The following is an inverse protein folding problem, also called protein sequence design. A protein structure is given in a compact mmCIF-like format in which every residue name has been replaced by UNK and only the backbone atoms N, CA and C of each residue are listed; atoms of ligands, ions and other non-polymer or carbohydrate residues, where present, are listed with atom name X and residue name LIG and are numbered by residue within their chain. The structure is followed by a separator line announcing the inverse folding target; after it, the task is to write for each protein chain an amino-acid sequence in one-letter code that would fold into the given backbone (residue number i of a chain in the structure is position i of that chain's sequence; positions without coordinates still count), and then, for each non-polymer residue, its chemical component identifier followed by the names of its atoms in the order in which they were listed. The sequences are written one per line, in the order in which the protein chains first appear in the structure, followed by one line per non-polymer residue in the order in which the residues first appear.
data_IF_875712168954
#
_entry.id   IF_875712168954
#
_cell.length_a   1.000
_cell.length_b   1.000
_cell.length_c   1.000
_cell.angle_alpha   90.00
_cell.angle_beta   90.00
_cell.angle_gamma   90.00
#
_symmetry.space_group_name_H-M   'P 1'
#
loop_
_entity.id
_entity.type
_entity.pdbx_description
1 polymer ?
#
# COMPACT_ATOMS: atom_id res chain seq x y z
N UNK A 1 -6.99 23.69 -15.08
CA UNK A 1 -6.62 21.97 -14.63
C UNK A 1 -5.50 21.72 -13.42
N UNK A 2 -6.79 20.96 -12.56
CA UNK A 2 -6.16 20.68 -11.44
C UNK A 2 -6.08 19.07 -11.28
N UNK A 3 -4.86 18.33 -10.90
CA UNK A 3 -4.16 17.42 -11.26
C UNK A 3 -3.80 16.89 -9.37
N UNK A 4 -4.52 15.76 -8.70
CA UNK A 4 -4.26 15.41 -7.90
C UNK A 4 -3.15 13.92 -7.95
N UNK A 5 -1.92 14.33 -7.62
CA UNK A 5 -0.95 12.83 -7.26
C UNK A 5 -1.12 12.01 -6.05
N UNK A 6 -1.07 10.94 -6.19
CA UNK A 6 -1.43 10.33 -4.88
C UNK A 6 0.04 9.11 -4.82
N UNK A 7 0.68 9.42 -3.65
CA UNK A 7 1.58 8.79 -3.05
C UNK A 7 1.69 7.45 -2.93
N UNK A 8 2.58 6.56 -3.95
CA UNK A 8 2.50 4.85 -3.64
C UNK A 8 2.21 4.22 -2.27
N UNK A 9 1.35 3.68 -1.79
CA UNK A 9 1.31 2.98 -0.15
C UNK A 9 1.46 1.82 -0.88
N UNK A 10 2.69 0.74 -0.18
CA UNK A 10 2.21 -0.79 -0.47
C UNK A 10 1.62 -1.56 0.34
N UNK A 11 0.33 -2.49 0.00
CA UNK A 11 -0.86 -2.78 0.57
C UNK A 11 -0.71 -4.35 0.99
N UNK A 12 -1.12 -4.78 1.96
CA UNK A 12 -1.68 -6.60 2.00
C UNK A 12 -2.94 -6.70 0.66
N UNK A 13 -1.73 -8.38 0.62
CA UNK A 13 -2.94 -8.90 -0.38
C UNK A 13 -2.37 -8.33 -1.70
N UNK A 14 -1.78 -7.37 -2.18
CA UNK A 14 -1.31 -6.67 -3.48
C UNK A 14 -0.16 -7.59 -4.37
N UNK A 15 -0.03 -7.20 -5.37
CA UNK A 15 1.48 -8.02 -6.12
C UNK A 15 2.32 -6.65 -5.35
N UNK A 16 2.40 -5.84 -5.06
CA UNK A 16 3.20 -5.00 -4.43
C UNK A 16 3.15 -4.79 -2.92
N UNK A 17 2.87 -5.95 -1.89
CA UNK A 17 2.90 -6.05 -0.58
C UNK A 17 4.24 -6.21 -0.23
N UNK A 18 5.51 -6.32 -1.08
CA UNK A 18 6.95 -6.48 -0.42
C UNK A 18 7.24 -5.41 -1.00
N UNK A 19 7.18 -4.26 -1.83
CA UNK A 19 8.14 -3.09 -2.28
C UNK A 19 8.11 -2.13 -0.66
N UNK A 20 9.22 -1.63 -0.59
CA UNK A 20 9.23 -0.01 0.05
C UNK A 20 8.59 0.75 -0.94
N UNK A 21 7.92 1.91 0.17
CA UNK A 21 7.36 3.47 -0.03
C UNK A 21 8.96 3.88 -0.04
N UNK A 22 8.57 4.69 -1.03
CA UNK A 22 10.02 5.63 -1.33
C UNK A 22 9.81 6.90 -0.24
N UNK A 23 11.27 6.96 0.38
CA UNK A 23 11.36 8.23 1.41
C UNK A 23 10.92 10.05 1.09
N UNK A 24 10.61 10.23 2.01
CA UNK A 24 10.42 11.59 2.19
C UNK A 24 10.94 12.37 1.23
N UNK A 25 12.52 12.50 0.92
CA UNK A 25 13.59 13.04 0.27
C UNK A 25 12.84 12.73 -0.99
N UNK A 26 12.93 11.67 -1.58
CA UNK A 26 12.46 11.26 -2.79
C UNK A 26 11.37 11.81 -3.47
N UNK A 27 10.17 11.82 -2.33
CA UNK A 27 8.74 11.77 -2.71
C UNK A 27 8.53 13.76 -2.79
N UNK A 28 9.75 14.19 -2.25
CA UNK A 28 9.36 15.66 -2.48
C UNK A 28 10.21 15.73 -3.29
N UNK A 29 11.34 15.09 -4.09
CA UNK A 29 11.81 15.20 -5.34
C UNK A 29 11.45 15.59 -6.73
N UNK A 30 10.14 14.25 -6.60
CA UNK A 30 9.88 13.58 -7.85
C UNK A 30 8.44 15.05 -7.82
N UNK A 31 7.93 15.00 -6.60
CA UNK A 31 6.72 16.25 -6.66
C UNK A 31 7.13 17.36 -7.29
N UNK A 32 8.61 17.88 -6.93
CA UNK A 32 9.13 19.26 -7.45
C UNK A 32 9.55 19.28 -8.85
N UNK A 33 9.97 18.22 -9.39
CA UNK A 33 10.24 17.33 -10.97
C UNK A 33 8.69 17.76 -10.94
N UNK A 34 7.42 16.82 -11.33
CA UNK A 34 6.76 17.16 -12.05
C UNK A 34 5.90 18.49 -11.84
N UNK A 35 6.09 19.85 -9.78
CA UNK A 35 5.16 20.96 -10.54
C UNK A 35 6.49 21.49 -11.14
N UNK A 36 7.55 21.93 -12.06
CA UNK A 36 8.36 22.37 -12.40
C UNK A 36 8.03 22.32 -13.92
N UNK A 37 7.50 20.58 -14.36
CA UNK A 37 7.48 20.62 -15.67
C UNK A 37 5.99 20.53 -15.89
N UNK A 38 4.94 20.57 -15.24
CA UNK A 38 3.56 20.76 -14.99
C UNK A 38 2.53 22.49 -14.84
N UNK A 39 3.66 22.93 -14.09
CA UNK A 39 3.64 24.38 -13.70
C UNK A 39 3.52 25.41 -15.30
N UNK A 40 4.16 25.07 -16.18
CA UNK A 40 4.40 25.85 -17.69
C UNK A 40 3.11 25.73 -18.26
N UNK A 41 2.53 24.88 -18.16
CA UNK A 41 0.89 24.08 -18.92
C UNK A 41 -0.53 24.72 -17.86
N UNK A 42 0.23 25.27 -16.96
CA UNK A 42 -1.25 26.20 -16.14
C UNK A 42 -1.78 25.05 -15.38
N UNK A 43 -1.32 24.39 -14.79
CA UNK A 43 -1.63 23.07 -14.39
C UNK A 43 -1.42 22.66 -12.95
N UNK A 44 -2.18 22.92 -12.02
CA UNK A 44 -2.20 22.95 -10.49
C UNK A 44 -2.11 21.48 -10.17
N UNK A 45 -1.08 21.61 -9.31
CA UNK A 45 -0.82 20.00 -8.71
C UNK A 45 -1.11 19.66 -7.07
N UNK A 46 -1.71 19.15 -6.34
CA UNK A 46 -1.67 18.41 -5.46
C UNK A 46 -1.53 17.22 -4.83
N UNK A 47 -0.93 17.06 -3.54
CA UNK A 47 -0.39 15.92 -3.81
C UNK A 47 -1.02 15.75 -1.94
N UNK A 48 -1.02 14.15 -1.30
CA UNK A 48 -1.36 14.16 0.20
C UNK A 48 0.29 14.40 1.07
N UNK A 49 -0.13 15.10 2.13
CA UNK A 49 0.84 14.93 3.08
C UNK A 49 1.89 13.60 3.22
N UNK A 50 3.23 13.54 3.04
CA UNK A 50 4.18 12.74 2.70
C UNK A 50 4.04 11.60 4.31
N UNK A 51 4.00 13.11 5.24
CA UNK A 51 3.70 12.02 6.77
C UNK A 51 2.93 11.12 6.69
N UNK A 52 1.69 11.66 6.13
CA UNK A 52 0.03 10.97 6.56
C UNK A 52 0.14 9.55 5.80
N UNK A 53 1.14 9.66 4.25
CA UNK A 53 1.21 8.30 3.47
C UNK A 53 2.51 7.67 3.96
N UNK A 54 3.09 8.04 5.03
CA UNK A 54 3.97 6.95 5.35
C UNK A 54 3.00 6.27 6.63
N UNK A 55 2.66 7.23 7.23
CA UNK A 55 1.85 6.40 8.14
C UNK A 55 0.88 5.33 8.25
N UNK A 56 0.07 5.63 6.71
CA UNK A 56 -0.86 5.12 6.09
C UNK A 56 0.09 3.46 5.49
N UNK A 57 1.34 3.94 5.36
CA UNK A 57 2.03 2.29 4.76
C UNK A 57 2.14 1.88 6.17
N UNK A 58 2.92 2.21 7.26
CA UNK A 58 2.96 1.34 8.42
C UNK A 58 1.54 0.60 8.62
N UNK A 59 0.77 1.68 8.87
CA UNK A 59 -0.58 1.04 9.75
C UNK A 59 -1.05 -0.60 8.64
N UNK A 60 -1.17 -0.13 7.23
CA UNK A 60 -1.22 -0.81 6.42
C UNK A 60 -0.53 -1.95 6.42
N UNK A 61 1.14 -1.91 6.69
CA UNK A 61 1.77 -3.21 6.44
C UNK A 61 2.69 -3.37 7.87
N UNK A 62 1.99 -3.36 9.21
CA UNK A 62 1.65 -3.50 10.52
C UNK A 62 1.92 -4.72 10.92
N UNK A 63 2.20 -5.53 11.90
CA UNK A 63 2.00 -6.48 12.58
C UNK A 63 1.29 -6.57 14.10
N UNK A 64 1.02 -7.39 14.84
CA UNK A 64 0.52 -7.21 15.97
C UNK A 64 1.36 -6.15 17.43
N UNK A 65 2.78 -5.83 17.02
CA UNK A 65 3.18 -5.10 18.07
C UNK A 65 2.48 -3.63 17.63
N UNK A 66 2.16 -3.18 16.19
CA UNK A 66 1.84 -1.62 15.84
C UNK A 66 0.64 -1.45 16.76
N UNK A 67 -0.21 -2.45 17.79
CA UNK A 67 -1.46 -2.48 18.41
C UNK A 67 -0.69 -0.92 19.49
N UNK A 68 -0.06 -1.40 20.37
CA UNK A 68 0.97 -0.63 20.98
C UNK A 68 1.26 0.58 20.85
N UNK A 69 1.67 1.26 19.61
CA UNK A 69 2.14 2.58 19.00
C UNK A 69 0.78 2.86 19.01
N UNK A 70 -0.54 2.45 18.40
CA UNK A 70 -2.05 3.09 17.99
C UNK A 70 -2.27 3.26 19.33
N UNK A 71 -2.27 2.57 20.17
CA UNK A 71 -2.84 2.47 21.35
C UNK A 71 -2.35 3.71 22.57
N UNK A 72 -0.94 4.08 22.28
CA UNK A 72 -0.23 4.88 22.80
C UNK A 72 -0.25 6.79 21.99
N UNK A 73 -0.16 6.54 20.61
CA UNK A 73 -0.88 7.55 19.86
C UNK A 73 -2.40 8.12 20.54
N UNK A 74 -3.05 7.16 20.36
CA UNK A 74 -4.71 7.33 21.16
C UNK A 74 -4.42 8.42 22.60
N UNK A 75 -4.02 7.67 23.24
CA UNK A 75 -3.59 8.17 24.95
C UNK A 75 -3.19 9.97 24.76
N UNK A 76 -2.08 10.01 23.47
CA UNK A 76 -1.40 11.21 23.63
C UNK A 76 -2.51 12.10 22.66
N UNK A 77 -3.76 11.46 22.22
CA UNK A 77 -4.98 12.76 21.83
C UNK A 77 -5.17 12.87 20.17
N UNK A 78 -3.95 11.56 19.44
CA UNK A 78 -4.12 11.38 18.26
C UNK A 78 -5.60 10.56 17.67
N UNK A 79 -7.07 11.49 17.83
CA UNK A 79 -7.98 10.90 17.08
C UNK A 79 -8.28 11.80 15.73
N UNK A 80 -9.31 11.14 15.36
CA UNK A 80 -10.08 11.41 14.23
C UNK A 80 -8.84 11.93 12.74
N UNK A 81 -7.37 11.65 12.82
CA UNK A 81 -6.43 11.43 12.79
C UNK A 81 -6.72 11.36 10.28
N UNK A 82 -7.67 10.72 10.58
CA UNK A 82 -8.12 10.64 8.83
C UNK A 82 -8.71 11.88 8.47
N UNK A 83 -9.05 13.60 8.59
CA UNK A 83 -9.35 14.62 8.54
C UNK A 83 -7.82 15.40 8.78
N UNK A 84 -7.40 16.18 7.68
CA UNK A 84 -6.18 16.87 7.87
C UNK A 84 -5.98 17.74 8.78
N UNK A 85 -7.16 18.59 9.26
CA UNK A 85 -7.07 19.90 10.36
C UNK A 85 -6.86 19.08 11.70
N UNK A 86 -7.02 18.18 11.78
CA UNK A 86 -6.67 17.40 13.32
C UNK A 86 -5.07 16.14 13.25
N UNK A 87 -4.70 15.74 11.94
CA UNK A 87 -3.65 14.69 11.96
C UNK A 87 -2.67 15.47 12.60
N UNK A 88 -2.46 15.17 13.66
CA UNK A 88 -1.00 15.23 14.56
C UNK A 88 0.02 14.27 14.68
N UNK A 89 1.17 14.33 13.41
CA UNK A 89 2.37 13.58 13.58
C UNK A 89 3.19 13.57 14.34
N UNK A 90 3.26 14.09 15.47
CA UNK A 90 3.86 14.81 16.43
C UNK A 90 3.59 13.24 17.67
N UNK A 91 2.24 13.38 17.99
CA UNK A 91 1.86 12.22 18.95
C UNK A 91 2.39 10.99 18.49
N UNK A 92 2.21 10.10 17.07
CA UNK A 92 2.54 9.49 16.16
C UNK A 92 3.90 8.82 16.71
N UNK A 93 4.67 9.59 16.11
CA UNK A 93 6.25 9.71 16.60
C UNK A 93 6.78 9.55 17.98
N UNK A 94 6.15 9.87 19.12
CA UNK A 94 6.04 10.15 20.09
C UNK A 94 6.03 8.68 20.56
N UNK A 95 4.60 8.07 20.20
CA UNK A 95 4.23 6.78 20.66
C UNK A 95 4.83 5.75 19.65
N UNK A 96 5.78 6.06 18.65
CA UNK A 96 6.66 5.28 17.82
C UNK A 96 8.03 4.81 19.11
N UNK A 97 8.57 6.21 19.52
CA UNK A 97 9.73 6.47 20.47
C UNK A 97 9.34 5.72 21.84
N UNK A 98 8.52 5.94 22.54
CA UNK A 98 8.45 5.23 23.52
C UNK A 98 7.53 3.81 23.66
N UNK A 99 7.58 3.06 22.16
CA UNK A 99 7.64 1.72 22.37
C UNK A 99 8.62 1.04 21.58
N UNK A 100 9.52 1.98 21.27
CA UNK A 100 10.56 1.26 20.77
C UNK A 100 10.62 0.61 19.22
N UNK A 101 9.31 1.24 18.16
CA UNK A 101 8.83 0.68 17.01
C UNK A 101 9.46 1.80 16.27
N UNK A 102 10.42 1.58 14.95
CA UNK A 102 10.95 2.32 13.90
C UNK A 102 9.77 2.35 12.53
N UNK A 103 9.17 3.34 12.22
CA UNK A 103 8.04 3.31 11.07
C UNK A 103 8.93 2.91 10.31
N UNK A 104 10.17 3.33 9.67
CA UNK A 104 11.14 2.87 8.50
C UNK A 104 10.78 0.97 8.68
N UNK A 105 11.02 0.75 9.57
CA UNK A 105 10.52 -1.02 9.34
C UNK A 105 9.35 -1.23 8.69
N UNK A 106 8.26 -0.57 8.59
CA UNK A 106 7.13 -1.27 8.20
C UNK A 106 7.32 -0.53 6.96
N UNK A 107 6.92 0.83 6.76
CA UNK A 107 7.22 1.30 5.88
C UNK A 107 7.64 1.16 4.30
N UNK A 108 9.05 1.73 4.59
CA UNK A 108 10.52 1.99 3.66
C UNK A 108 11.10 0.71 3.55
N UNK A 109 10.89 -0.78 4.07
CA UNK A 109 11.66 -1.94 4.02
C UNK A 109 11.33 -2.44 2.82
N UNK A 110 12.10 -3.15 1.85
CA UNK A 110 11.64 -3.91 0.88
C UNK A 110 11.76 -5.21 1.52
N UNK A 111 10.74 -6.19 1.07
CA UNK A 111 10.39 -7.56 2.45
C UNK A 111 11.09 -8.20 1.18
N UNK A 112 11.68 -9.36 0.89
CA UNK A 112 11.86 -10.69 0.30
C UNK A 112 10.82 -11.64 0.01
N UNK A 113 10.63 -12.09 -1.11
CA UNK A 113 8.69 -12.95 -1.33
C UNK A 113 8.61 -13.85 -0.20
N UNK A 114 9.57 -14.59 -0.23
CA UNK A 114 9.53 -15.55 0.99
C UNK A 114 9.43 -15.02 2.71
N UNK A 115 9.52 -13.69 2.78
CA UNK A 115 9.41 -13.24 4.34
C UNK A 115 8.07 -13.71 4.52
N UNK A 116 7.98 -14.50 5.77
CA UNK A 116 6.54 -14.51 6.48
C UNK A 116 5.74 -13.07 6.60
N UNK A 117 4.60 -12.76 6.22
CA UNK A 117 4.13 -11.79 6.56
C UNK A 117 2.95 -11.37 7.17
N UNK A 118 2.92 -10.39 8.16
CA UNK A 118 1.84 -10.33 9.39
C UNK A 118 0.42 -10.67 8.71
N UNK A 119 -0.08 -10.02 8.45
CA UNK A 119 -1.24 -10.50 7.72
C UNK A 119 -1.19 -11.76 6.57
N UNK A 120 -0.47 -12.96 6.30
CA UNK A 120 -1.10 -13.93 5.52
C UNK A 120 -1.93 -15.05 6.55
N UNK A 121 -2.31 -14.72 7.31
CA UNK A 121 -3.50 -15.31 8.31
C UNK A 121 -4.60 -14.91 7.83
N UNK A 122 -5.00 -14.14 7.28
CA UNK A 122 -5.94 -13.39 6.39
C UNK A 122 -6.46 -13.73 5.08
N UNK A 123 -7.18 -15.24 4.93
CA UNK A 123 -7.38 -15.09 3.47
C UNK A 123 -8.70 -14.20 2.57
N UNK A 124 -8.20 -13.78 2.35
CA UNK A 124 -8.98 -12.96 0.71
C UNK A 124 -9.49 -13.64 0.02
N UNK A 125 -9.39 -14.96 -0.36
CA UNK A 125 -9.44 -15.48 -1.98
C UNK A 125 -8.20 -15.65 -2.66
N UNK A 126 -7.62 -15.07 -3.00
CA UNK A 126 -6.46 -14.37 -4.03
C UNK A 126 -5.31 -15.08 -3.13
N UNK A 127 -4.61 -15.96 -3.70
CA UNK A 127 -3.20 -16.82 -3.62
C UNK A 127 -1.93 -16.21 -3.40
N UNK A 128 -1.23 -16.53 -2.67
CA UNK A 128 -0.21 -15.46 -2.19
C UNK A 128 1.26 -16.11 -3.59
N UNK A 129 1.04 -16.68 -4.27
CA UNK A 129 1.71 -17.64 -5.44
C UNK A 129 1.27 -16.72 -6.77
N UNK A 130 0.01 -16.05 -6.59
CA UNK A 130 -0.67 -15.43 -7.80
C UNK A 130 -0.09 -14.01 -7.56
N UNK A 131 0.00 -14.03 -6.41
CA UNK A 131 0.61 -12.42 -5.77
C UNK A 131 2.14 -12.30 -6.75
N UNK A 132 2.65 -13.03 -6.36
CA UNK A 132 4.65 -13.32 -6.76
C UNK A 132 4.13 -13.08 -8.49
N UNK A 133 3.48 -14.00 -8.40
CA UNK A 133 3.31 -14.07 -10.59
C UNK A 133 3.01 -12.58 -10.75
N UNK A 134 2.16 -12.11 -10.39
CA UNK A 134 1.86 -10.30 -10.64
C UNK A 134 2.49 -9.62 -10.72
N UNK A 135 3.38 -9.82 -9.35
CA UNK A 135 4.45 -8.99 -9.32
C UNK A 135 5.62 -8.97 -9.94
N UNK A 136 6.37 -9.84 -10.21
CA UNK A 136 6.88 -10.39 -11.12
C UNK A 136 6.70 -9.57 -12.86
N UNK A 137 5.53 -10.37 -13.31
CA UNK A 137 4.74 -9.51 -14.44
C UNK A 137 4.87 -8.22 -14.39
N UNK A 138 4.84 -7.39 -12.93
CA UNK A 138 4.63 -5.53 -13.21
C UNK A 138 6.02 -5.26 -13.80
N UNK A 139 7.07 -5.95 -12.76
CA UNK A 139 8.32 -5.80 -13.42
C UNK A 139 8.66 -6.05 -14.33
N UNK A 140 8.41 -6.88 -15.41
CA UNK A 140 8.49 -7.45 -16.35
C UNK A 140 7.99 -6.02 -17.58
N UNK A 141 6.89 -5.15 -17.07
CA UNK A 141 5.80 -5.14 -17.98
C UNK A 141 4.65 -5.61 -18.58
N UNK A 142 4.51 -6.77 -18.45
CA UNK A 142 3.42 -7.68 -18.79
C UNK A 142 1.99 -7.48 -17.99
N UNK A 143 1.17 -7.14 -18.83
CA UNK A 143 -0.11 -6.91 -18.70
C UNK A 143 -1.00 -8.44 -18.75
N UNK A 144 -1.88 -8.39 -17.57
CA UNK A 144 -2.31 -9.68 -17.06
C UNK A 144 -3.75 -9.75 -18.05
N UNK A 145 -4.11 -10.25 -18.71
CA UNK A 145 -5.69 -10.20 -19.73
C UNK A 145 -6.54 -10.17 -18.47
N UNK A 146 -7.55 -9.61 -18.63
CA UNK A 146 -9.07 -8.69 -18.47
C UNK A 146 -9.78 -10.39 -18.05
N UNK A 147 -9.88 -11.41 -17.26
CA UNK A 147 -10.38 -12.98 -16.89
C UNK A 147 -11.83 -12.26 -17.15
N UNK A 148 -12.57 -11.48 -17.05
CA UNK A 148 -13.55 -10.85 -17.51
C UNK A 148 -14.16 -11.42 -19.14
N UNK A 149 -13.15 -11.40 -19.94
CA UNK A 149 -13.54 -11.37 -21.52
C UNK A 149 -12.44 -12.69 -22.01
N UNK A 150 -11.45 -12.74 -21.02
CA UNK A 150 -10.51 -14.08 -21.50
C UNK A 150 -10.06 -15.16 -20.54
N UNK A 151 -9.62 -15.61 -20.52
CA UNK A 151 -9.35 -17.25 -20.11
C UNK A 151 -9.31 -16.77 -18.20
N UNK A 152 -9.81 -17.54 -17.34
CA UNK A 152 -9.32 -17.62 -15.99
C UNK A 152 -8.13 -16.96 -15.62
N UNK A 153 -7.65 -16.07 -14.88
CA UNK A 153 -6.26 -16.11 -14.16
C UNK A 153 -6.20 -17.15 -13.25
N UNK A 154 -6.58 -17.87 -12.66
CA UNK A 154 -6.20 -18.67 -11.42
C UNK A 154 -6.10 -18.04 -10.50
N UNK A 155 -6.32 -16.82 -9.58
CA UNK A 155 -5.48 -15.71 -8.51
C UNK A 155 -6.16 -16.62 -7.37
N UNK A 156 -6.62 -17.64 -7.38
CA UNK A 156 -7.69 -18.07 -5.68
C UNK A 156 -8.93 -18.12 -5.62
N UNK A 157 -9.44 -16.92 -6.45
CA UNK A 157 -11.26 -17.11 -6.47
C UNK A 157 -11.56 -17.91 -6.64
N UNK A 158 -11.54 -18.46 -7.95
CA UNK A 158 -11.63 -20.13 -8.31
C UNK A 158 -11.84 -21.62 -7.74
N UNK A 159 -11.64 -21.20 -6.09
CA UNK A 159 -11.61 -21.83 -5.24
C UNK A 159 -12.83 -21.49 -4.41
N UNK A 160 -13.76 -20.42 -4.75
CA UNK A 160 -14.62 -20.04 -3.52
C UNK A 160 -15.87 -19.28 -4.57
N UNK A 161 -15.87 -19.03 -5.48
CA UNK A 161 -16.65 -18.13 -6.80
C UNK A 161 -17.04 -19.46 -7.35
N UNK A 162 -18.40 -19.22 -7.81
CA UNK A 162 -19.27 -20.21 -8.58
C UNK A 162 -19.00 -19.76 -9.73
N UNK A 163 -18.62 -18.12 -10.41
CA UNK A 163 -18.25 -17.66 -11.60
C UNK A 163 -17.34 -18.34 -12.24
N UNK A 164 -16.12 -17.86 -11.13
CA UNK A 164 -14.59 -18.30 -11.38
C UNK A 164 -14.36 -20.11 -11.90
N UNK A 165 -15.30 -20.60 -10.76
CA UNK A 165 -15.07 -21.61 -11.12
C UNK A 165 -15.58 -22.71 -12.73
N UNK A 166 -16.55 -22.39 -13.10
CA UNK A 166 -17.19 -22.52 -14.17
C UNK A 166 -16.31 -21.95 -15.35
N UNK A 167 -16.06 -21.06 -15.18
CA UNK A 167 -15.07 -20.27 -16.62
C UNK A 167 -13.30 -21.11 -16.32
N UNK A 168 -13.12 -21.57 -15.27
CA UNK A 168 -11.83 -22.21 -14.88
C UNK A 168 -12.14 -23.29 -15.96
N UNK A 169 -13.38 -24.43 -15.87
CA UNK A 169 -13.56 -25.49 -16.08
C UNK A 169 -14.02 -25.51 -17.51
N UNK A 170 -13.70 -24.34 -18.22
CA UNK A 170 -14.27 -23.80 -19.65
C UNK A 170 -15.43 -24.36 -20.06
N UNK A 171 -16.55 -24.03 -19.00
CA UNK A 171 -18.01 -24.05 -19.06
C UNK A 171 -18.66 -22.62 -19.14
N UNK A 172 -18.21 -21.75 -20.01
CA UNK A 172 -18.56 -19.94 -19.85
C UNK A 172 -18.91 -19.97 -21.56
#
# INVERSE_FOLDING_TARGET
LRISLSTFVPKPHTPFQWVAQAEEEQLNSKHELLNRGLHRKGVRLSWPDPKASLLEAVLSRGDRQLGKVIHRAWQLGSTFDAWSEHFNYGNWLCAFEETGLEPSFYAQRERPLDEPLPWAHIDVGVTTAFLKQEYQRAIEGIETPDCRYKACNTCGLERWQPACQRKRKGLS
#
